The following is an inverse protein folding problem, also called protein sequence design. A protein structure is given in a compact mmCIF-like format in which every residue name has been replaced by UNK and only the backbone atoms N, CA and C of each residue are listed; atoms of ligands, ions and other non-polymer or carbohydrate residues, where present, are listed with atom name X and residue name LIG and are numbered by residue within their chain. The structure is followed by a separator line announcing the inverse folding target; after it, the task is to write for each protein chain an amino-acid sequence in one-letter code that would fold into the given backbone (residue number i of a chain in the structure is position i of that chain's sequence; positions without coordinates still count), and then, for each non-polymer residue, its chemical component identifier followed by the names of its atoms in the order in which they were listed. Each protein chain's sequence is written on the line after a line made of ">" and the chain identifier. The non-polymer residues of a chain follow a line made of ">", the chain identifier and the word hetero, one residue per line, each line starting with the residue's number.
data_IF_398188960495
#
_entry.id   IF_398188960495
#
_cell.length_a   1.000
_cell.length_b   1.000
_cell.length_c   1.000
_cell.angle_alpha   90.00
_cell.angle_beta   90.00
_cell.angle_gamma   90.00
#
_symmetry.space_group_name_H-M   'P 1'
#
loop_
_entity.id
_entity.type
_entity.pdbx_description
1 polymer ?
#
# COMPACT_ATOMS: atom_id res chain seq x y z
N UNK A 1 33.31 -3.69 -0.97
CA UNK A 1 32.40 -3.42 -1.86
C UNK A 1 32.11 -4.59 -3.10
N UNK A 2 31.09 -4.92 -2.96
CA UNK A 2 30.60 -6.26 -4.39
C UNK A 2 30.42 -5.37 -5.40
N UNK A 3 31.39 -5.81 -6.35
CA UNK A 3 31.10 -5.66 -7.75
C UNK A 3 30.16 -5.92 -8.63
N UNK A 4 29.59 -4.51 -9.13
CA UNK A 4 28.35 -4.39 -9.70
C UNK A 4 28.49 -5.14 -11.15
N UNK A 5 27.24 -5.96 -11.60
CA UNK A 5 27.43 -6.99 -12.56
C UNK A 5 27.30 -6.35 -14.01
N UNK A 6 28.31 -7.56 -14.61
CA UNK A 6 28.14 -7.34 -16.51
C UNK A 6 27.52 -6.17 -16.97
N UNK A 7 25.90 -7.10 -16.31
CA UNK A 7 24.68 -6.67 -17.19
C UNK A 7 23.87 -5.55 -16.34
N UNK A 8 24.71 -5.04 -15.09
CA UNK A 8 24.42 -3.60 -15.11
C UNK A 8 24.59 -2.35 -15.43
N UNK A 9 26.09 -2.75 -15.93
CA UNK A 9 27.02 -1.66 -16.76
C UNK A 9 26.35 -1.79 -18.02
N UNK A 10 25.92 -2.30 -18.64
CA UNK A 10 25.20 -2.25 -20.47
C UNK A 10 23.80 -1.24 -20.47
N UNK A 11 24.21 -0.80 -21.67
CA UNK A 11 23.07 0.49 -21.82
C UNK A 11 21.48 0.25 -21.68
N UNK A 12 20.85 1.14 -21.59
CA UNK A 12 19.26 0.76 -20.96
C UNK A 12 18.43 -0.24 -21.85
N UNK A 13 18.98 -0.15 -22.97
CA UNK A 13 18.09 -0.58 -23.77
C UNK A 13 18.46 -2.24 -23.65
N UNK A 14 19.82 -2.28 -23.48
CA UNK A 14 20.27 -3.66 -23.47
C UNK A 14 19.76 -4.54 -22.11
N UNK A 15 19.34 -3.53 -21.55
CA UNK A 15 19.36 -3.86 -20.25
C UNK A 15 17.74 -4.26 -19.63
N UNK A 16 17.07 -3.80 -20.56
CA UNK A 16 15.61 -3.94 -20.46
C UNK A 16 15.13 -5.26 -21.14
N UNK A 17 15.80 -5.35 -22.50
CA UNK A 17 16.01 -6.67 -23.14
C UNK A 17 16.36 -7.72 -22.35
N UNK A 18 17.26 -8.07 -21.60
CA UNK A 18 17.57 -8.83 -20.85
C UNK A 18 16.52 -8.79 -19.60
N UNK A 19 15.84 -8.09 -19.10
CA UNK A 19 14.72 -8.03 -18.02
C UNK A 19 13.38 -8.50 -18.80
N UNK A 20 13.01 -7.81 -20.15
CA UNK A 20 11.81 -8.65 -21.16
C UNK A 20 12.44 -10.64 -21.00
N UNK A 21 13.08 -10.97 -21.49
CA UNK A 21 13.66 -12.45 -21.61
C UNK A 21 13.72 -12.88 -20.60
N UNK A 22 14.00 -12.48 -19.07
CA UNK A 22 13.83 -12.84 -17.55
C UNK A 22 12.54 -13.20 -17.34
N UNK A 23 11.24 -12.19 -18.21
CA UNK A 23 10.10 -12.10 -17.56
C UNK A 23 9.23 -13.23 -18.51
N UNK A 24 9.78 -13.39 -19.69
CA UNK A 24 9.49 -14.67 -20.55
C UNK A 24 10.37 -16.03 -20.21
N UNK A 25 11.02 -15.94 -19.04
CA UNK A 25 11.29 -17.70 -18.56
C UNK A 25 12.57 -17.92 -19.51
N UNK A 26 13.12 -17.05 -20.10
CA UNK A 26 14.57 -17.74 -20.89
C UNK A 26 15.43 -17.93 -20.18
N UNK A 27 16.23 -19.34 -20.53
CA UNK A 27 17.28 -19.56 -19.73
C UNK A 27 18.52 -18.78 -19.67
N UNK A 28 19.64 -18.80 -19.03
CA UNK A 28 20.47 -18.48 -18.87
C UNK A 28 21.20 -18.34 -20.73
N UNK A 29 21.32 -19.54 -20.81
CA UNK A 29 21.91 -19.79 -22.67
C UNK A 29 21.21 -19.11 -23.05
N UNK A 30 19.94 -18.88 -23.02
CA UNK A 30 19.09 -18.33 -24.43
C UNK A 30 19.48 -16.91 -24.37
N UNK A 31 19.48 -16.01 -23.37
CA UNK A 31 19.56 -14.69 -22.78
C UNK A 31 21.05 -14.20 -23.25
N UNK A 32 22.39 -15.08 -22.76
CA UNK A 32 23.28 -14.99 -23.35
C UNK A 32 23.93 -14.65 -24.24
N UNK A 33 22.76 -15.79 -25.37
CA UNK A 33 23.62 -15.93 -26.63
C UNK A 33 22.38 -14.51 -27.46
N UNK A 34 21.25 -14.10 -26.84
CA UNK A 34 21.24 -13.29 -27.70
C UNK A 34 21.64 -11.89 -27.43
N UNK A 35 22.32 -11.07 -25.83
CA UNK A 35 23.71 -10.83 -25.23
C UNK A 35 24.59 -10.37 -26.41
N UNK A 36 24.91 -11.85 -27.15
CA UNK A 36 26.26 -11.50 -28.38
C UNK A 36 25.89 -11.53 -29.54
N UNK A 37 24.25 -11.69 -29.99
CA UNK A 37 23.78 -11.01 -31.10
C UNK A 37 23.88 -9.62 -31.11
N UNK A 38 23.70 -9.06 -29.97
CA UNK A 38 23.76 -7.60 -29.92
C UNK A 38 24.88 -7.04 -29.52
N UNK A 39 26.29 -7.51 -29.57
CA UNK A 39 27.13 -6.67 -29.55
C UNK A 39 27.83 -7.08 -27.65
N UNK A 40 27.07 -7.78 -27.19
CA UNK A 40 27.65 -7.16 -25.91
C UNK A 40 28.39 -8.60 -25.06
N UNK A 41 29.47 -8.31 -24.72
CA UNK A 41 30.88 -9.15 -24.00
C UNK A 41 29.93 -9.46 -23.11
N UNK A 42 29.14 -10.66 -22.39
CA UNK A 42 29.05 -10.67 -21.39
C UNK A 42 29.44 -12.46 -21.06
N UNK A 43 29.60 -12.57 -19.73
CA UNK A 43 29.87 -14.15 -19.77
C UNK A 43 28.84 -14.75 -19.08
N UNK A 44 28.24 -15.79 -19.73
CA UNK A 44 27.63 -16.60 -18.70
C UNK A 44 26.61 -16.96 -17.21
N UNK A 45 28.21 -16.89 -16.57
CA UNK A 45 28.05 -16.49 -15.11
C UNK A 45 27.73 -15.61 -14.63
N UNK A 46 28.04 -13.86 -15.36
CA UNK A 46 27.23 -12.89 -15.18
C UNK A 46 25.84 -12.77 -15.42
N UNK A 47 25.22 -13.11 -16.01
CA UNK A 47 23.76 -13.54 -17.07
C UNK A 47 23.22 -14.44 -15.87
N UNK A 48 24.00 -15.04 -15.14
CA UNK A 48 22.83 -16.59 -14.15
C UNK A 48 23.09 -15.62 -12.92
N UNK A 49 24.15 -14.84 -12.53
CA UNK A 49 24.21 -13.90 -11.41
C UNK A 49 22.84 -12.84 -11.11
N UNK A 50 22.59 -12.07 -12.35
CA UNK A 50 22.06 -11.11 -12.84
C UNK A 50 20.12 -11.55 -12.40
N UNK A 51 20.33 -12.61 -13.55
CA UNK A 51 18.89 -13.78 -13.59
C UNK A 51 18.49 -13.77 -12.10
N UNK A 52 19.41 -14.77 -11.68
CA UNK A 52 18.78 -15.17 -10.11
C UNK A 52 18.63 -13.75 -9.42
N UNK A 53 19.44 -12.60 -8.80
CA UNK A 53 18.99 -11.76 -8.32
C UNK A 53 17.56 -11.08 -8.59
N UNK A 54 17.14 -11.08 -10.25
CA UNK A 54 15.90 -10.78 -10.46
C UNK A 54 14.98 -11.24 -10.45
N UNK A 55 14.45 -13.03 -10.82
CA UNK A 55 13.80 -14.05 -10.18
C UNK A 55 13.72 -14.00 -8.97
N UNK A 56 14.40 -13.37 -7.35
CA UNK A 56 14.50 -13.24 -6.60
C UNK A 56 13.46 -12.11 -5.93
N UNK A 57 13.89 -10.86 -6.60
CA UNK A 57 12.85 -9.54 -6.70
C UNK A 57 11.40 -9.70 -7.56
N UNK A 58 11.79 -10.37 -8.41
CA UNK A 58 10.32 -10.67 -9.00
C UNK A 58 9.35 -11.87 -8.43
N UNK A 59 9.69 -12.50 -7.11
CA UNK A 59 9.23 -13.47 -6.49
C UNK A 59 8.71 -12.67 -5.40
N UNK A 60 9.71 -11.72 -4.44
CA UNK A 60 9.44 -11.11 -3.10
C UNK A 60 7.94 -10.15 -4.05
N UNK A 61 7.94 -9.44 -4.55
CA UNK A 61 7.37 -8.39 -5.46
C UNK A 61 5.65 -9.59 -5.59
N UNK A 62 5.67 -10.16 -6.36
CA UNK A 62 4.62 -11.21 -6.30
C UNK A 62 4.10 -11.44 -5.04
N UNK A 63 4.51 -11.86 -4.14
CA UNK A 63 4.54 -12.39 -2.82
C UNK A 63 4.04 -11.06 -1.89
N UNK A 64 4.32 -9.85 -2.61
CA UNK A 64 3.87 -8.63 -1.52
C UNK A 64 2.26 -8.39 -2.34
N UNK A 65 2.37 -8.48 -4.07
CA UNK A 65 1.22 -8.40 -4.89
C UNK A 65 -0.17 -9.44 -3.86
N UNK A 66 0.14 -10.65 -3.66
CA UNK A 66 -0.58 -11.91 -3.35
C UNK A 66 -1.32 -11.08 -1.61
N UNK A 67 -0.23 -10.61 -1.11
CA UNK A 67 -0.64 -10.22 0.49
C UNK A 67 -1.53 -9.15 0.05
N UNK A 68 -1.03 -7.59 -0.69
CA UNK A 68 -1.84 -6.73 -1.34
C UNK A 68 -3.16 -7.16 -1.82
N UNK A 69 -2.97 -8.31 -2.74
CA UNK A 69 -4.41 -8.20 -3.07
C UNK A 69 -6.03 -8.75 -2.04
N UNK A 70 -4.91 -9.82 -1.11
CA UNK A 70 -6.07 -10.15 -0.03
C UNK A 70 -6.21 -9.09 1.00
N UNK A 71 -5.59 -8.17 1.47
CA UNK A 71 -5.95 -6.93 2.04
C UNK A 71 -6.70 -5.93 1.12
N UNK A 72 -6.41 -6.00 0.05
CA UNK A 72 -7.63 -5.33 -1.19
C UNK A 72 -8.84 -5.72 -0.78
N UNK A 73 -9.13 -6.96 -0.80
CA UNK A 73 -10.58 -7.26 -0.70
C UNK A 73 -10.51 -7.31 0.72
N UNK A 74 -10.08 -7.33 1.75
CA UNK A 74 -10.37 -6.98 3.22
C UNK A 74 -10.97 -5.79 3.29
N UNK A 75 -10.40 -4.65 2.65
CA UNK A 75 -10.45 -3.23 3.02
C UNK A 75 -11.86 -2.91 2.06
N UNK A 76 -12.29 -3.31 1.05
CA UNK A 76 -13.46 -3.24 0.88
C UNK A 76 -14.53 -4.09 1.80
N UNK A 77 -14.44 -5.05 2.48
CA UNK A 77 -15.45 -4.99 3.59
C UNK A 77 -15.03 -4.78 5.00
N UNK A 78 -14.36 -3.54 5.15
CA UNK A 78 -13.76 -3.40 6.13
C UNK A 78 -14.37 -1.56 6.46
N UNK A 79 -16.22 -1.71 7.12
CA UNK A 79 -16.64 -0.29 7.33
C UNK A 79 -15.98 0.47 8.00
N UNK A 80 -14.92 0.00 9.00
CA UNK A 80 -14.55 0.92 10.19
C UNK A 80 -13.46 1.33 9.56
N UNK A 81 -12.98 0.91 8.69
CA UNK A 81 -11.24 1.36 8.46
C UNK A 81 -10.27 1.19 9.26
N UNK A 82 -10.72 -0.02 10.14
CA UNK A 82 -9.51 -0.74 11.05
C UNK A 82 -8.13 -1.44 10.64
N UNK A 83 -8.62 -1.65 8.82
CA UNK A 83 -7.33 -2.66 8.64
C UNK A 83 -6.60 -1.40 7.55
N UNK A 84 -7.33 -0.34 7.45
CA UNK A 84 -6.33 1.02 6.98
C UNK A 84 -5.59 1.46 7.77
N UNK A 85 -6.23 1.55 9.43
CA UNK A 85 -4.98 2.37 10.69
C UNK A 85 -4.06 1.00 11.05
N UNK A 86 -4.52 -0.52 10.81
CA UNK A 86 -3.40 -1.49 10.82
C UNK A 86 -2.35 -1.09 10.06
N UNK A 87 -2.33 -1.58 8.63
CA UNK A 87 -1.51 -0.83 7.10
C UNK A 87 -0.58 0.34 7.77
N UNK A 88 -1.61 1.05 8.20
CA UNK A 88 -0.57 2.50 8.95
C UNK A 88 0.40 2.32 9.72
N UNK A 89 0.43 1.81 10.64
CA UNK A 89 1.01 1.46 11.85
C UNK A 89 2.45 0.00 11.36
N UNK A 90 1.95 -0.80 10.52
CA UNK A 90 2.75 -1.19 10.24
C UNK A 90 3.82 -1.06 9.20
N UNK A 91 3.58 0.13 8.62
CA UNK A 91 4.41 0.85 7.87
C UNK A 91 5.25 1.76 8.84
N UNK A 92 4.96 2.62 9.67
CA UNK A 92 5.17 3.15 10.95
C UNK A 92 6.36 2.46 11.61
N UNK A 93 6.22 1.51 11.74
CA UNK A 93 6.77 0.22 12.47
C UNK A 93 7.73 -0.30 11.38
N UNK A 94 8.04 -0.44 10.12
CA UNK A 94 8.85 -1.24 8.95
C UNK A 94 9.80 0.44 8.99
N UNK A 95 9.54 1.83 8.67
CA UNK A 95 9.58 2.89 8.76
C UNK A 95 10.63 3.41 10.02
N UNK A 96 10.50 2.70 11.49
CA UNK A 96 11.40 3.08 12.13
C UNK A 96 12.77 1.87 12.53
N UNK A 97 11.98 0.70 11.89
CA UNK A 97 12.96 -0.08 12.04
C UNK A 97 13.96 -0.04 11.09
N UNK A 98 13.46 0.34 9.78
CA UNK A 98 14.95 0.79 9.05
C UNK A 98 15.44 2.45 9.29
N UNK A 99 15.14 3.06 10.16
CA UNK A 99 15.60 4.23 10.61
C UNK A 99 16.61 3.83 11.62
N UNK A 100 16.36 3.10 12.77
CA UNK A 100 17.15 2.24 13.14
C UNK A 100 17.99 1.26 13.12
N UNK A 101 18.13 0.54 11.77
CA UNK A 101 18.79 -0.16 11.36
C UNK A 101 20.11 0.84 10.52
N UNK A 102 19.50 2.08 9.81
CA UNK A 102 20.31 2.88 9.01
C UNK A 102 21.37 3.71 10.44
N UNK A 103 20.91 3.08 11.67
CA UNK A 103 22.22 3.85 12.58
C UNK A 103 23.02 2.83 12.80
N UNK A 104 22.87 1.92 12.96
CA UNK A 104 24.39 1.09 13.19
C UNK A 104 24.60 0.33 12.13
N UNK A 105 24.42 0.66 10.90
CA UNK A 105 25.42 0.04 9.92
C UNK A 105 26.50 0.72 9.47
N UNK A 106 26.28 1.95 9.91
CA UNK A 106 27.54 3.75 9.30
C UNK A 106 26.83 3.54 8.07
N UNK A 107 25.80 3.39 7.09
CA UNK A 107 25.26 4.12 6.45
C UNK A 107 24.57 5.35 6.24
N UNK A 108 25.14 6.75 5.41
CA UNK A 108 24.86 7.86 5.64
C UNK A 108 23.11 7.57 4.99
N UNK A 109 22.19 7.76 6.13
CA UNK A 109 20.76 7.85 5.42
C UNK A 109 20.97 9.25 4.26
N UNK A 110 20.43 9.39 3.39
CA UNK A 110 20.06 10.54 2.80
C UNK A 110 19.16 11.13 2.85
N UNK A 111 19.01 12.26 3.55
CA UNK A 111 18.28 13.34 4.16
C UNK A 111 16.63 13.14 3.18
N UNK A 112 17.06 12.56 1.94
CA UNK A 112 15.74 12.64 0.85
C UNK A 112 15.53 10.95 1.28
N UNK A 113 15.56 10.31 2.15
CA UNK A 113 15.14 8.47 2.69
C UNK A 113 14.20 8.69 3.42
N UNK A 114 14.33 9.98 4.21
CA UNK A 114 14.00 10.70 5.56
C UNK A 114 12.51 11.25 5.11
N UNK A 115 12.71 12.14 4.01
CA UNK A 115 11.64 13.24 3.65
C UNK A 115 10.59 12.18 2.43
N UNK A 116 10.82 11.30 2.19
CA UNK A 116 10.30 9.96 1.66
C UNK A 116 9.19 9.33 2.70
N UNK A 117 9.92 9.39 3.78
CA UNK A 117 9.41 8.15 5.10
C UNK A 117 8.29 9.59 5.75
N UNK A 118 9.01 9.97 6.16
CA UNK A 118 8.18 11.33 6.28
C UNK A 118 6.53 11.81 5.48
N UNK A 119 6.77 11.93 4.70
CA UNK A 119 5.77 12.04 3.33
C UNK A 119 5.17 11.01 3.62
N UNK A 120 4.96 9.81 3.35
CA UNK A 120 4.32 8.35 3.69
C UNK A 120 3.37 8.51 4.67
N UNK A 121 4.36 8.69 5.92
CA UNK A 121 3.14 8.75 7.24
C UNK A 121 2.58 10.25 7.30
N UNK A 122 2.72 11.16 6.81
CA UNK A 122 1.51 12.24 6.48
C UNK A 122 0.73 11.83 5.72
N UNK A 123 0.85 10.99 4.40
CA UNK A 123 -0.35 11.07 3.30
C UNK A 123 -1.24 9.41 3.93
N UNK A 124 -0.53 9.39 4.91
CA UNK A 124 -1.33 7.87 5.72
C UNK A 124 -2.14 8.39 7.14
N UNK A 125 -1.40 9.53 7.78
CA UNK A 125 -2.49 10.30 8.87
C UNK A 125 -3.37 10.84 7.88
N UNK A 126 -3.35 11.44 6.74
CA UNK A 126 -4.30 12.37 6.06
C UNK A 126 -5.69 11.46 5.28
N UNK A 127 -5.14 10.10 5.00
CA UNK A 127 -5.93 9.00 4.81
C UNK A 127 -6.93 8.88 5.93
N UNK A 128 -6.21 8.64 6.89
CA UNK A 128 -6.47 8.04 8.17
C UNK A 128 -7.87 8.77 8.65
N UNK A 129 -7.63 10.71 8.30
CA UNK A 129 -8.40 11.13 9.03
C UNK A 129 -9.62 11.21 8.30
N UNK A 130 -9.42 11.12 6.76
CA UNK A 130 -10.15 11.43 5.91
C UNK A 130 -11.23 10.23 6.27
N UNK A 131 -10.88 9.22 6.44
CA UNK A 131 -11.81 7.74 6.99
C UNK A 131 -12.60 8.28 7.85
N UNK A 132 -12.04 8.47 9.22
CA UNK A 132 -12.42 9.10 10.62
C UNK A 132 -13.21 9.69 9.59
N UNK A 133 -13.32 11.40 9.34
CA UNK A 133 -14.62 11.93 8.87
C UNK A 133 -15.63 11.56 7.96
N UNK A 134 -15.54 10.41 7.27
CA UNK A 134 -16.31 9.84 6.30
C UNK A 134 -17.34 9.29 7.44
N UNK A 135 -16.48 8.24 8.06
CA UNK A 135 -17.31 7.49 9.32
C UNK A 135 -18.24 8.40 10.21
N UNK A 136 -17.84 9.49 10.40
CA UNK A 136 -18.61 10.35 11.46
C UNK A 136 -19.76 10.98 10.38
N UNK A 137 -19.86 11.51 9.05
CA UNK A 137 -20.55 11.74 8.44
C UNK A 137 -21.94 10.39 8.19
N UNK A 138 -21.55 9.26 7.78
CA UNK A 138 -22.42 8.24 7.67
C UNK A 138 -22.69 8.05 8.90
N UNK A 139 -22.33 7.95 10.07
CA UNK A 139 -23.13 8.21 11.56
C UNK A 139 -23.71 8.99 11.57
N UNK A 140 -23.77 10.30 11.44
CA UNK A 140 -24.73 11.35 11.32
C UNK A 140 -26.00 11.53 10.27
N UNK A 141 -25.89 10.80 9.28
CA UNK A 141 -26.51 10.94 8.25
C UNK A 141 -27.96 9.65 8.94
N UNK A 142 -26.84 8.40 9.12
CA UNK A 142 -27.97 7.55 9.25
C UNK A 142 -28.99 8.00 10.88
N UNK A 143 -28.09 8.98 11.67
CA UNK A 143 -28.89 9.45 12.81
C UNK A 143 -30.06 10.17 12.22
N UNK A 144 -29.63 11.18 11.31
CA UNK A 144 -30.48 11.82 10.79
C UNK A 144 -32.33 10.80 10.12
N UNK A 145 -31.68 10.15 9.39
CA UNK A 145 -32.59 8.72 8.71
C UNK A 145 -33.45 8.31 9.93
N UNK A 146 -32.67 8.22 11.07
CA UNK A 146 -33.43 7.08 12.19
C UNK A 146 -34.65 8.29 12.71
N UNK A 147 -34.06 9.04 13.04
CA UNK A 147 -34.80 10.66 13.51
C UNK A 147 -36.39 10.62 12.92
N UNK A 148 -35.61 11.26 11.50
CA UNK A 148 -37.07 11.25 10.55
C UNK A 148 -38.18 9.95 10.74
N UNK A 149 -37.29 9.21 10.57
CA UNK A 149 -38.02 7.48 10.32
C UNK A 149 -39.43 7.18 11.59
N UNK A 150 -38.65 7.40 12.81
CA UNK A 150 -38.71 7.71 14.07
C UNK A 150 -40.40 8.85 14.11
N UNK A 151 -39.74 9.98 13.49
CA UNK A 151 -40.75 11.12 13.54
C UNK A 151 -41.95 10.87 13.42
N UNK A 152 -42.18 10.27 11.72
CA UNK A 152 -42.83 9.90 10.70
C UNK A 152 -43.97 8.53 11.48
N UNK A 153 -43.49 7.42 11.84
CA UNK A 153 -43.72 6.93 12.71
C UNK A 153 -44.55 7.12 13.76
N UNK A 154 -43.63 7.92 14.91
CA UNK A 154 -44.76 8.60 15.94
C UNK A 154 -45.87 9.49 15.67
N UNK A 155 -45.81 10.45 14.74
CA UNK A 155 -47.03 10.91 14.35
C UNK A 155 -48.04 9.83 13.54
N UNK A 156 -47.97 9.09 12.65
CA UNK A 156 -48.56 8.33 12.15
C UNK A 156 -49.25 7.20 13.37
N UNK A 157 -48.62 7.21 14.81
CA UNK A 157 -49.09 6.30 15.68
C UNK A 157 -50.03 7.23 16.74
N UNK A 158 -50.04 8.88 16.01
CA UNK A 158 -51.17 9.71 16.89
C UNK A 158 -49.94 9.75 18.79
N UNK A 159 -48.92 10.18 18.45
CA UNK A 159 -48.46 10.42 19.61
C UNK A 159 -48.66 12.32 19.59
N UNK A 160 -48.07 12.59 20.70
CA UNK A 160 -48.09 14.40 20.77
C UNK A 160 -46.83 14.71 20.27
N UNK A 161 -46.86 15.89 20.21
CA UNK A 161 -45.75 16.53 19.08
C UNK A 161 -44.44 16.70 20.36
N UNK A 162 -44.62 16.94 21.33
CA UNK A 162 -43.22 16.87 22.81
C UNK A 162 -42.62 15.73 22.72
N UNK A 163 -43.53 14.46 22.74
CA UNK A 163 -42.84 13.12 22.44
C UNK A 163 -42.18 12.92 21.29
N UNK A 164 -42.87 13.33 20.05
CA UNK A 164 -42.20 13.06 19.06
C UNK A 164 -40.89 13.78 19.23
N UNK A 165 -40.72 15.00 19.27
CA UNK A 165 -39.62 15.96 19.78
C UNK A 165 -38.37 15.11 20.39
N UNK A 166 -39.04 15.10 22.13
CA UNK A 166 -38.06 13.49 22.77
C UNK A 166 -37.26 12.70 22.09
N UNK A 167 -38.11 12.01 21.62
CA UNK A 167 -37.54 10.96 20.03
C UNK A 167 -36.54 11.20 19.68
N UNK A 168 -36.70 12.40 18.96
CA UNK A 168 -35.72 12.91 17.79
C UNK A 168 -34.82 13.39 18.62
N UNK A 169 -35.04 14.00 19.57
CA UNK A 169 -33.59 14.62 20.38
C UNK A 169 -32.82 13.39 20.96
N UNK A 170 -32.98 12.64 21.81
CA UNK A 170 -32.55 11.24 22.04
C UNK A 170 -31.85 10.75 20.51
N UNK A 171 -32.15 10.45 19.79
CA UNK A 171 -31.84 9.59 18.36
C UNK A 171 -30.66 10.22 18.42
N UNK A 172 -30.60 12.02 18.36
CA UNK A 172 -29.87 12.78 17.75
C UNK A 172 -28.84 12.57 18.85
N UNK A 173 -28.89 12.55 20.03
CA UNK A 173 -28.03 12.89 20.94
C UNK A 173 -27.83 14.28 21.71
N UNK A 174 -28.65 15.10 20.98
CA UNK A 174 -28.88 16.59 21.93
C UNK A 174 -29.64 16.67 22.89
N UNK A 175 -30.08 16.04 23.74
CA UNK A 175 -30.75 16.09 25.04
C UNK A 175 -30.21 17.16 26.23
#
# INVERSE_FOLDING_TARGET
>A
MGRRSAISQLDEAVRDEVHRLIRQGRTIDEITAHLHELDADVSRASVGRYKRKMEDQLRRYREAQEVAGVWVKNLGEDPRGEMGRLLADMLKTVAFQTLADMGDEGAEVGSQDIMFLARAIKDLETAAKSSMEREIRIRDLTRMEAAEAVEEAAANAGLSSDTVEKFRAAILGVS
#
